data_IF_371062497190
#
_entry.id   IF_371062497190
#
_cell.length_a   1.000
_cell.length_b   1.000
_cell.length_c   1.000
_cell.angle_alpha   90.00
_cell.angle_beta   90.00
_cell.angle_gamma   90.00
#
_symmetry.space_group_name_H-M   'P 1'
#
loop_
_entity.id
_entity.type
_entity.pdbx_description
1 polymer ?
#
# COMPACT_ATOMS: atom_id res chain seq x y z
N UNK A 1 -23.12 1.15 9.88
CA UNK A 1 -24.14 1.65 10.62
C UNK A 1 -25.08 0.57 10.88
N UNK A 2 -25.77 -0.39 10.28
CA UNK A 2 -26.99 -1.28 10.41
C UNK A 2 -26.67 -2.24 11.77
N UNK A 3 -25.06 -2.57 11.84
CA UNK A 3 -24.58 -3.43 13.00
C UNK A 3 -24.10 -2.29 14.59
N UNK A 4 -23.78 -1.20 14.11
CA UNK A 4 -23.68 -0.25 15.27
C UNK A 4 -24.06 0.82 15.55
N UNK A 5 -25.08 0.88 15.04
CA UNK A 5 -25.67 2.21 15.09
C UNK A 5 -25.81 3.70 14.93
N UNK A 6 -24.19 3.52 14.22
CA UNK A 6 -23.27 4.63 14.34
C UNK A 6 -22.94 4.94 12.58
N UNK A 7 -23.93 6.79 13.07
CA UNK A 7 -23.48 7.19 11.44
C UNK A 7 -22.10 7.65 11.11
N UNK A 8 -21.42 6.45 10.24
CA UNK A 8 -19.70 7.31 9.67
C UNK A 8 -19.97 7.97 8.85
N UNK A 9 -19.68 8.86 8.72
CA UNK A 9 -18.67 10.39 7.81
C UNK A 9 -17.41 10.21 7.71
N UNK A 10 -17.04 10.01 6.48
CA UNK A 10 -15.56 9.93 6.12
C UNK A 10 -15.60 10.75 5.42
N UNK A 11 -13.90 10.99 4.95
CA UNK A 11 -13.06 11.94 4.10
C UNK A 11 -11.53 11.07 4.29
N UNK A 12 -11.69 10.86 2.55
CA UNK A 12 -10.80 10.28 1.89
C UNK A 12 -9.54 11.14 1.30
N UNK A 13 -8.57 11.23 1.93
CA UNK A 13 -7.29 11.38 1.51
C UNK A 13 -5.92 10.85 2.22
N UNK A 14 -4.50 12.11 1.85
CA UNK A 14 -3.17 11.43 2.02
C UNK A 14 -3.11 10.93 3.33
N UNK A 15 -2.62 9.95 3.68
CA UNK A 15 -2.51 9.83 5.06
C UNK A 15 -1.36 10.66 6.12
N UNK A 16 -1.08 11.58 5.66
CA UNK A 16 -0.07 12.49 5.95
C UNK A 16 -1.05 13.66 6.61
N UNK A 17 -2.11 14.01 5.41
CA UNK A 17 -3.19 15.02 5.80
C UNK A 17 -4.45 14.48 6.97
N UNK A 18 -4.18 12.86 6.91
CA UNK A 18 -5.37 12.28 7.62
C UNK A 18 -4.56 12.70 9.18
N UNK A 19 -3.57 12.26 9.37
CA UNK A 19 -2.91 12.05 10.81
C UNK A 19 -2.78 13.40 11.13
N UNK A 20 -2.71 14.90 10.20
CA UNK A 20 -2.81 16.12 10.54
C UNK A 20 -4.43 15.91 11.40
N UNK A 21 -5.25 16.28 10.54
CA UNK A 21 -6.54 16.29 10.70
C UNK A 21 -7.26 15.61 12.37
N UNK A 22 -6.24 14.56 12.40
CA UNK A 22 -6.07 14.13 13.93
C UNK A 22 -5.58 14.76 14.97
N UNK A 23 -4.17 15.61 14.96
CA UNK A 23 -3.85 16.33 15.26
C UNK A 23 -4.68 17.93 15.81
N UNK A 24 -5.04 17.94 14.56
CA UNK A 24 -6.08 19.62 14.78
C UNK A 24 -7.44 19.03 15.48
N UNK A 25 -7.72 17.64 15.62
CA UNK A 25 -9.03 17.12 16.62
C UNK A 25 -10.14 17.62 15.19
N UNK A 26 -9.94 17.68 14.12
CA UNK A 26 -10.78 17.58 12.81
C UNK A 26 -11.86 16.27 12.70
N UNK A 27 -11.25 15.16 14.19
CA UNK A 27 -11.85 13.69 13.02
C UNK A 27 -11.23 13.03 14.29
N UNK A 28 -12.81 12.19 14.91
CA UNK A 28 -12.71 11.17 15.54
C UNK A 28 -11.90 10.18 15.64
N UNK A 29 -11.51 9.32 14.36
CA UNK A 29 -10.85 8.07 14.04
C UNK A 29 -10.18 8.01 13.50
N UNK A 30 -9.07 8.02 12.95
CA UNK A 30 -8.14 7.31 11.84
C UNK A 30 -7.98 6.07 11.03
N UNK A 31 -8.01 6.06 9.73
CA UNK A 31 -7.79 4.41 9.18
C UNK A 31 -6.69 4.90 8.17
N UNK A 32 -5.19 4.95 8.25
CA UNK A 32 -4.16 5.23 7.72
C UNK A 32 -3.39 4.18 7.47
N UNK A 33 -2.30 4.31 6.81
CA UNK A 33 -1.44 3.32 6.62
C UNK A 33 0.10 3.69 6.26
N UNK A 34 0.73 4.46 7.45
CA UNK A 34 1.94 4.83 7.51
C UNK A 34 2.35 4.63 9.00
N UNK A 35 2.52 3.33 9.06
CA UNK A 35 2.66 2.93 10.65
C UNK A 35 3.95 3.92 11.44
N UNK A 36 5.10 3.92 10.95
CA UNK A 36 6.20 5.06 11.23
C UNK A 36 5.07 6.07 12.19
N UNK A 37 4.78 6.87 10.49
CA UNK A 37 4.00 8.30 11.55
C UNK A 37 2.62 8.02 12.16
N UNK A 38 2.03 6.86 12.41
CA UNK A 38 1.19 6.57 13.34
C UNK A 38 1.57 6.21 14.52
N UNK A 39 2.70 5.62 15.17
CA UNK A 39 3.12 5.43 16.27
C UNK A 39 3.43 6.65 16.65
N UNK A 40 4.12 7.54 16.14
CA UNK A 40 4.62 9.33 16.45
C UNK A 40 3.56 9.84 16.88
N UNK A 41 2.16 9.48 16.21
CA UNK A 41 1.33 10.51 16.49
C UNK A 41 0.50 9.87 18.17
N UNK A 42 0.90 8.71 18.07
CA UNK A 42 0.55 7.74 19.37
C UNK A 42 0.95 8.29 20.43
N UNK A 43 2.60 8.46 20.30
CA UNK A 43 3.94 8.47 21.14
C UNK A 43 3.18 10.03 21.73
N UNK A 44 2.89 11.09 20.53
CA UNK A 44 2.65 12.26 21.06
C UNK A 44 1.06 12.38 21.90
N UNK A 45 0.88 11.84 22.29
CA UNK A 45 -0.83 11.60 22.79
C UNK A 45 -2.33 11.77 22.14
N UNK A 46 -2.13 12.15 20.82
CA UNK A 46 -2.92 12.70 19.75
C UNK A 46 -3.97 11.38 19.40
N UNK A 47 -3.12 10.17 19.41
CA UNK A 47 -4.04 8.94 19.09
C UNK A 47 -4.10 8.49 20.56
N UNK A 48 -4.47 7.17 20.57
CA UNK A 48 -4.71 6.13 21.29
C UNK A 48 -4.74 4.54 20.84
N UNK A 49 -4.79 3.45 21.26
CA UNK A 49 -5.02 2.22 21.16
C UNK A 49 -5.20 1.69 19.17
N UNK A 50 -4.12 2.30 18.92
CA UNK A 50 -3.78 1.59 17.65
C UNK A 50 -4.13 0.11 16.98
N UNK A 51 -4.82 -0.47 16.29
CA UNK A 51 -4.96 -1.86 15.85
C UNK A 51 -4.29 -1.75 14.95
N UNK A 52 -3.40 -3.03 14.10
CA UNK A 52 -3.87 -3.32 12.49
C UNK A 52 -4.77 -4.09 12.28
N UNK A 53 -5.57 -3.61 10.70
CA UNK A 53 -6.98 -4.04 10.21
C UNK A 53 -6.85 -4.76 9.22
N UNK A 54 -6.09 -4.58 8.48
CA UNK A 54 -6.25 -5.20 7.07
C UNK A 54 -4.43 -4.93 6.14
N UNK A 55 -4.02 -5.64 5.32
CA UNK A 55 -3.34 -4.66 4.88
C UNK A 55 -3.33 -5.04 3.60
N UNK A 56 -3.32 -4.55 2.24
CA UNK A 56 -2.74 -4.85 1.08
C UNK A 56 -1.33 -4.84 0.53
N UNK A 57 -0.87 -4.97 -0.83
CA UNK A 57 0.32 -4.86 -0.92
C UNK A 57 0.77 -4.36 -2.45
N UNK A 58 1.88 -3.66 -2.29
CA UNK A 58 2.87 -3.43 -3.41
C UNK A 58 3.10 -5.16 -4.14
N UNK A 59 3.21 -5.22 -5.60
CA UNK A 59 3.75 -6.23 -5.90
C UNK A 59 4.96 -5.54 -7.11
N UNK A 60 5.96 -6.23 -7.23
CA UNK A 60 6.86 -6.12 -8.26
C UNK A 60 6.21 -7.09 -9.39
N UNK A 61 5.90 -6.43 -10.82
CA UNK A 61 5.85 -7.25 -12.52
C UNK A 61 6.53 -7.10 -12.96
N UNK A 62 6.80 -7.86 -14.13
CA UNK A 62 7.65 -7.95 -15.45
C UNK A 62 7.00 -8.93 -16.44
N UNK A 63 7.81 -9.03 -17.50
CA UNK A 63 7.75 -9.69 -18.39
C UNK A 63 7.61 -11.14 -18.38
N UNK A 64 6.71 -11.76 -19.01
CA UNK A 64 6.15 -13.39 -18.98
C UNK A 64 7.81 -14.20 -19.22
N UNK A 65 8.51 -13.61 -20.12
CA UNK A 65 9.85 -14.59 -20.52
C UNK A 65 10.93 -13.97 -18.65
N UNK A 66 10.54 -13.53 -17.75
CA UNK A 66 11.41 -13.50 -16.72
C UNK A 66 12.92 -13.08 -17.16
N UNK A 67 13.38 -11.89 -18.19
CA UNK A 67 14.25 -12.39 -18.27
C UNK A 67 15.75 -12.00 -17.30
N UNK A 68 15.46 -11.41 -16.36
CA UNK A 68 16.33 -11.35 -15.11
C UNK A 68 16.14 -12.60 -14.51
N UNK A 69 15.24 -13.52 -14.44
CA UNK A 69 14.81 -14.63 -13.04
C UNK A 69 14.97 -14.39 -11.88
N UNK A 70 13.79 -13.32 -11.72
CA UNK A 70 13.37 -12.84 -10.71
C UNK A 70 11.99 -13.36 -10.19
N UNK A 71 11.56 -14.31 -10.77
CA UNK A 71 10.02 -14.94 -9.84
C UNK A 71 10.97 -15.69 -8.76
N UNK A 72 9.76 -15.64 -8.20
CA UNK A 72 10.06 -16.47 -6.78
C UNK A 72 11.26 -16.15 -5.67
N UNK A 73 11.98 -14.68 -5.95
CA UNK A 73 12.60 -14.08 -5.16
C UNK A 73 12.10 -13.04 -3.90
N UNK A 74 13.03 -12.79 -2.57
CA UNK A 74 12.65 -11.69 -2.15
C UNK A 74 12.79 -10.34 -2.70
N UNK A 75 11.87 -9.06 -2.47
CA UNK A 75 11.91 -8.15 -2.65
C UNK A 75 14.00 -7.37 -3.31
N UNK A 76 14.09 -7.23 -1.90
CA UNK A 76 15.80 -6.77 -1.73
C UNK A 76 16.22 -7.62 -2.93
N UNK A 77 16.24 -9.37 -2.81
CA UNK A 77 17.17 -10.04 -4.00
C UNK A 77 16.69 -9.95 -5.39
N UNK A 78 15.27 -9.18 -5.65
CA UNK A 78 15.03 -9.52 -6.76
C UNK A 78 15.26 -7.67 -7.55
N UNK A 79 15.38 -7.01 -6.61
CA UNK A 79 15.79 -5.17 -7.09
C UNK A 79 17.04 -5.50 -7.52
N UNK A 80 18.23 -6.34 -6.47
CA UNK A 80 19.91 -6.17 -6.73
C UNK A 80 19.91 -6.96 -8.29
N UNK A 81 19.46 -8.54 -8.62
CA UNK A 81 19.74 -9.10 -9.63
C UNK A 81 19.31 -7.77 -10.87
N UNK A 82 18.20 -7.26 -10.63
CA UNK A 82 17.13 -6.48 -11.90
C UNK A 82 18.42 -4.87 -12.05
N UNK A 83 18.94 -4.92 -10.95
CA UNK A 83 20.46 -3.98 -11.10
C UNK A 83 21.61 -4.77 -12.24
N UNK A 84 21.93 -5.93 -11.50
CA UNK A 84 22.94 -6.36 -11.52
C UNK A 84 22.91 -7.03 -13.55
N UNK A 85 21.95 -7.20 -13.84
CA UNK A 85 21.54 -7.89 -15.17
C UNK A 85 21.37 -6.46 -15.95
N UNK A 86 21.43 -5.33 -15.63
CA UNK A 86 20.77 -3.94 -15.98
C UNK A 86 19.67 -4.45 -17.08
N UNK A 87 18.35 -5.13 -16.22
CA UNK A 87 17.03 -5.09 -16.94
C UNK A 87 16.32 -3.82 -16.82
N UNK A 88 15.71 -3.49 -17.90
CA UNK A 88 14.80 -2.20 -17.87
C UNK A 88 13.61 -2.10 -16.37
N UNK A 89 13.68 -1.46 -15.69
CA UNK A 89 13.02 -0.83 -14.76
C UNK A 89 12.17 0.30 -14.70
N UNK A 90 10.91 0.16 -14.58
CA UNK A 90 10.63 1.45 -15.12
C UNK A 90 9.97 1.84 -13.62
N UNK A 91 10.11 3.17 -13.47
CA UNK A 91 9.47 3.90 -12.00
C UNK A 91 8.60 5.06 -12.10
N UNK A 92 7.71 4.92 -11.75
CA UNK A 92 6.85 6.01 -11.73
C UNK A 92 7.37 7.53 -11.99
N UNK A 93 8.26 7.74 -11.25
CA UNK A 93 9.13 9.10 -11.34
C UNK A 93 8.43 10.52 -11.28
N UNK A 94 7.51 10.18 -10.36
CA UNK A 94 6.12 11.26 -9.71
C UNK A 94 6.08 11.85 -8.68
N UNK A 95 6.72 11.44 -7.78
CA UNK A 95 6.50 11.72 -6.39
C UNK A 95 5.54 11.00 -5.65
N UNK A 96 4.72 10.06 -5.80
CA UNK A 96 3.39 9.47 -5.65
C UNK A 96 3.60 8.58 -4.30
N UNK A 97 3.10 8.11 -3.78
CA UNK A 97 2.86 7.45 -2.64
C UNK A 97 3.93 5.86 -2.77
N UNK A 98 3.51 5.24 -4.34
CA UNK A 98 4.18 4.26 -5.12
C UNK A 98 5.81 4.48 -5.38
N UNK A 99 6.11 5.87 -6.03
CA UNK A 99 7.75 6.11 -6.60
C UNK A 99 7.76 5.97 -5.02
N UNK A 100 7.52 6.92 -3.72
CA UNK A 100 8.47 7.08 -2.60
C UNK A 100 8.82 5.47 -1.74
N UNK A 101 7.64 4.60 -2.11
CA UNK A 101 7.99 3.27 -1.49
C UNK A 101 9.15 2.49 -2.19
N UNK A 102 8.79 2.51 -3.77
CA UNK A 102 9.79 2.02 -4.58
C UNK A 102 11.36 2.50 -4.32
N UNK A 103 11.41 3.76 -4.14
CA UNK A 103 12.83 4.78 -3.71
C UNK A 103 13.46 3.55 -2.61
N UNK A 104 12.41 3.49 -1.36
CA UNK A 104 13.07 3.26 -0.12
C UNK A 104 13.60 1.62 -0.32
N UNK A 105 12.57 0.91 -1.43
CA UNK A 105 13.35 -0.65 -1.86
C UNK A 105 14.54 -0.52 -2.25
N UNK A 106 14.68 0.29 -3.00
CA UNK A 106 15.98 0.40 -4.01
C UNK A 106 17.17 0.76 -2.74
N UNK A 107 16.41 1.99 -1.72
CA UNK A 107 17.89 1.61 -0.78
C UNK A 107 17.96 0.86 -0.13
N UNK A 108 17.35 -0.02 0.89
CA UNK A 108 17.20 -1.38 1.10
C UNK A 108 18.02 -2.59 0.30
N UNK A 109 17.89 -2.19 -1.24
CA UNK A 109 18.33 -3.27 -1.84
C UNK A 109 19.85 -2.72 -2.13
N UNK A 110 20.30 -1.73 -2.94
CA UNK A 110 21.29 -0.84 -3.28
C UNK A 110 22.34 -0.03 -2.20
N UNK A 111 21.49 0.59 -1.37
CA UNK A 111 21.92 1.76 -0.49
C UNK A 111 22.27 3.34 -1.76
N UNK A 112 22.15 2.93 -2.88
CA UNK A 112 21.85 3.79 -3.87
C UNK A 112 20.28 3.57 -4.74
N UNK A 113 20.11 4.72 -5.29
CA UNK A 113 18.70 4.81 -6.20
C UNK A 113 19.11 5.12 -7.43
N UNK A 114 19.10 4.54 -8.24
CA UNK A 114 19.78 3.86 -9.73
C UNK A 114 19.10 4.87 -10.29
N UNK A 115 18.92 6.48 -10.08
CA UNK A 115 18.47 7.37 -10.83
C UNK A 115 19.16 7.53 -12.06
N UNK A 116 20.37 7.71 -12.57
CA UNK A 116 21.30 8.03 -13.24
C UNK A 116 21.47 7.11 -14.38
N UNK A 117 20.86 5.73 -14.00
CA UNK A 117 20.98 4.75 -14.91
C UNK A 117 19.97 4.31 -15.84
N UNK A 118 20.87 4.09 -16.87
CA UNK A 118 20.21 3.97 -17.99
C UNK A 118 19.07 2.99 -18.43
N UNK A 119 19.12 1.59 -17.40
CA UNK A 119 18.15 0.90 -17.39
C UNK A 119 17.17 1.48 -16.60
N UNK A 120 17.55 2.68 -15.77
CA UNK A 120 16.15 2.91 -14.63
C UNK A 120 15.59 4.20 -15.23
N UNK A 121 14.25 3.46 -15.67
CA UNK A 121 13.38 4.83 -16.32
C UNK A 121 12.37 5.09 -15.66
N UNK A 122 12.61 6.43 -15.66
CA UNK A 122 11.61 7.36 -14.82
C UNK A 122 10.31 7.75 -16.14
N UNK A 123 9.45 7.39 -15.62
CA UNK A 123 8.06 7.36 -16.72
C UNK A 123 7.49 9.16 -16.41
N UNK A 124 7.54 9.07 -15.10
CA UNK A 124 6.54 10.40 -15.18
C UNK A 124 5.30 10.30 -14.97
N UNK A 125 4.92 9.03 -15.25
CA UNK A 125 3.20 9.04 -15.45
C UNK A 125 2.21 7.87 -14.32
N UNK A 126 1.06 8.23 -14.76
CA UNK A 126 0.66 7.50 -13.61
C UNK A 126 0.68 5.34 -14.10
N UNK A 127 0.35 4.65 -13.08
CA UNK A 127 0.44 3.46 -12.61
C UNK A 127 0.25 2.71 -13.96
N UNK A 128 -0.85 2.52 -14.37
CA UNK A 128 -1.32 1.80 -15.64
C UNK A 128 -0.29 2.12 -16.57
N UNK A 129 -0.02 3.78 -17.36
CA UNK A 129 0.98 4.16 -18.06
C UNK A 129 2.27 3.76 -17.85
N UNK A 130 2.51 3.71 -16.87
CA UNK A 130 3.87 2.79 -16.58
C UNK A 130 3.66 1.59 -16.39
N UNK A 131 2.89 0.46 -16.32
CA UNK A 131 3.00 -0.72 -16.71
C UNK A 131 2.99 -1.24 -18.02
N UNK A 132 2.30 -0.44 -18.67
CA UNK A 132 1.91 -0.59 -20.21
C UNK A 132 3.50 -0.04 -20.82
N UNK A 133 4.06 0.76 -20.28
CA UNK A 133 5.66 1.11 -20.98
C UNK A 133 6.82 -0.05 -20.27
N UNK A 134 6.20 -0.55 -19.39
CA UNK A 134 7.08 -1.56 -18.94
C UNK A 134 6.72 -2.81 -19.98
N UNK A 135 5.82 -3.38 -19.96
CA UNK A 135 5.77 -4.09 -21.11
C UNK A 135 5.86 -4.11 -22.49
N UNK A 136 6.10 -2.78 -23.09
CA UNK A 136 6.91 -2.38 -24.27
C UNK A 136 8.15 -1.89 -24.49
N UNK A 137 8.61 -2.11 -22.75
CA UNK A 137 10.52 -2.08 -23.44
C UNK A 137 10.45 -3.10 -22.41
N UNK A 138 9.78 -4.91 -22.21
CA UNK A 138 10.21 -5.89 -21.73
C UNK A 138 11.42 -5.53 -20.40
N UNK A 139 10.50 -4.77 -19.42
CA UNK A 139 11.07 -3.99 -18.06
C UNK A 139 9.90 -4.34 -17.10
N UNK A 140 10.31 -4.34 -16.29
CA UNK A 140 10.34 -4.30 -14.59
C UNK A 140 9.47 -3.46 -13.89
N UNK A 141 8.20 -3.37 -13.07
CA UNK A 141 7.67 -2.02 -12.32
C UNK A 141 7.08 -2.27 -11.29
N UNK A 142 7.28 -1.97 -10.27
CA UNK A 142 6.65 -1.58 -9.09
C UNK A 142 5.25 -1.21 -8.93
N UNK A 143 4.20 -2.33 -8.77
CA UNK A 143 2.61 -1.07 -8.83
C UNK A 143 1.84 -1.94 -7.48
N UNK A 144 0.98 -1.11 -7.30
CA UNK A 144 -0.38 -1.65 -6.26
C UNK A 144 -1.04 -2.72 -6.93
N UNK A 145 -1.34 -4.14 -6.07
CA UNK A 145 -2.20 -4.70 -6.40
C UNK A 145 -3.87 -5.00 -7.22
N UNK A 146 -4.43 -3.37 -6.88
CA UNK A 146 -5.19 -3.27 -7.31
C UNK A 146 -5.07 -2.53 -8.57
N UNK A 147 -4.20 -2.07 -9.04
CA UNK A 147 -3.83 -1.62 -10.45
C UNK A 147 -3.67 -2.53 -11.36
N UNK A 148 -2.75 -3.59 -10.70
CA UNK A 148 -2.61 -4.23 -11.51
C UNK A 148 -3.51 -5.68 -11.77
N UNK A 149 -5.00 -5.51 -10.94
CA UNK A 149 -5.95 -6.53 -11.03
C UNK A 149 -6.55 -5.95 -12.47
N UNK A 150 -7.00 -4.45 -12.53
CA UNK A 150 -7.14 -3.64 -13.49
C UNK A 150 -6.43 -4.01 -14.74
N UNK A 151 -5.15 -3.96 -14.51
CA UNK A 151 -4.31 -4.07 -15.31
C UNK A 151 -4.48 -5.33 -16.51
N UNK A 152 -4.66 -6.56 -15.88
CA UNK A 152 -4.54 -7.23 -16.10
C UNK A 152 -6.07 -7.96 -16.96
N UNK A 153 -7.35 -7.42 -16.10
CA UNK A 153 -8.40 -7.20 -16.73
C UNK A 153 -8.56 -6.62 -18.02
N UNK A 154 -7.88 -5.06 -17.79
CA UNK A 154 -7.94 -4.83 -19.72
C UNK A 154 -7.33 -5.63 -21.02
N UNK A 155 -6.26 -5.96 -20.16
CA UNK A 155 -5.39 -6.69 -20.73
C UNK A 155 -5.71 -7.93 -21.89
N UNK A 156 -6.33 -8.65 -20.73
CA UNK A 156 -7.02 -10.19 -20.68
C UNK A 156 -5.88 -11.34 -21.41
N UNK A 157 -6.13 -11.97 -23.09
CA UNK A 157 -4.89 -12.85 -23.95
C UNK A 157 -3.97 -11.72 -24.13
N UNK A 158 -3.85 -10.62 -24.05
CA UNK A 158 -2.65 -9.72 -24.79
C UNK A 158 -2.04 -9.27 -23.52
N UNK A 159 -1.89 -9.88 -22.49
CA UNK A 159 -0.99 -9.54 -21.18
C UNK A 159 0.05 -10.13 -21.51
N UNK A 160 1.38 -9.23 -21.57
CA UNK A 160 2.74 -9.78 -21.92
C UNK A 160 3.61 -9.24 -20.45
N UNK A 161 2.72 -9.63 -19.37
CA UNK A 161 3.40 -9.34 -17.83
C UNK A 161 2.70 -9.97 -16.92
N UNK A 162 3.64 -10.33 -16.01
CA UNK A 162 3.36 -11.82 -14.90
C UNK A 162 3.64 -10.78 -13.52
N UNK A 163 2.82 -11.12 -12.50
CA UNK A 163 3.52 -10.92 -10.90
C UNK A 163 5.28 -11.87 -11.02
N UNK A 164 6.32 -11.36 -10.69
CA UNK A 164 7.53 -11.51 -10.46
C UNK A 164 7.91 -11.39 -8.87
N UNK A 165 7.36 -10.88 -8.23
CA UNK A 165 7.50 -10.95 -6.59
C UNK A 165 6.45 -9.95 -5.96
N UNK A 166 6.04 -11.00 -4.92
CA UNK A 166 4.72 -10.76 -4.38
C UNK A 166 5.31 -11.77 -2.60
N UNK A 167 4.22 -11.33 -1.70
CA UNK A 167 3.94 -12.09 -0.36
C UNK A 167 4.97 -11.60 0.29
N UNK A 168 6.06 -10.67 0.18
CA UNK A 168 7.32 -10.32 0.93
C UNK A 168 6.53 -9.37 1.96
N UNK A 169 7.14 -9.42 3.14
CA UNK A 169 6.70 -8.23 3.99
C UNK A 169 6.90 -6.93 3.71
N UNK A 170 7.80 -6.43 3.20
CA UNK A 170 8.76 -5.59 2.56
C UNK A 170 7.64 -4.15 1.34
N UNK A 171 7.02 -5.36 0.81
CA UNK A 171 5.78 -4.91 -0.42
C UNK A 171 4.06 -4.36 0.89
N UNK A 172 4.28 -4.99 2.20
CA UNK A 172 3.18 -4.70 2.50
C UNK A 172 2.72 -3.21 3.36
N UNK A 173 1.25 -2.70 2.76
CA UNK A 173 1.04 -1.79 3.15
C UNK A 173 -0.20 -2.06 4.14
N UNK A 174 0.03 -1.73 5.69
CA UNK A 174 -0.21 -2.43 6.53
C UNK A 174 -1.40 -0.81 6.65
N UNK A 175 -2.82 -1.21 7.23
CA UNK A 175 -3.70 -0.19 7.62
C UNK A 175 -3.85 -0.40 9.42
N UNK A 176 -4.31 0.77 10.19
CA UNK A 176 -4.09 0.99 11.12
C UNK A 176 -5.51 1.76 11.53
N UNK A 177 -6.16 1.28 12.53
CA UNK A 177 -7.16 2.00 12.97
C UNK A 177 -6.62 2.70 14.24
N UNK A 178 -7.18 4.13 14.34
CA UNK A 178 -6.80 4.88 15.57
C UNK A 178 -7.69 5.54 15.76
N UNK A 179 -8.07 5.51 16.88
CA UNK A 179 -8.93 6.91 17.86
C UNK A 179 -8.39 7.91 18.29
N UNK A 180 -8.66 8.86 18.23
CA UNK A 180 -8.12 10.10 18.45
C UNK A 180 -8.50 10.77 20.06
N UNK A 181 -7.39 11.11 20.55
CA UNK A 181 -7.35 10.67 22.03
C UNK A 181 -8.44 12.15 22.88
N UNK A 182 -9.00 11.47 23.18
CA UNK A 182 -9.93 12.87 24.04
C UNK A 182 -9.21 13.56 25.12
N UNK A 183 -7.87 13.32 25.67
CA UNK A 183 -7.60 14.33 26.57
C UNK A 183 -6.76 15.26 25.92
N UNK A 184 -6.33 15.18 24.42
CA UNK A 184 -5.88 16.06 24.01
C UNK A 184 -6.87 16.99 22.95
N UNK A 185 -8.14 15.99 22.61
CA UNK A 185 -9.12 16.40 21.35
C UNK A 185 -10.37 16.36 22.46
N UNK A 186 -11.10 17.58 22.90
CA UNK A 186 -11.88 17.19 23.86
C UNK A 186 -13.48 16.82 22.93
N UNK A 187 -13.47 17.50 22.16
CA UNK A 187 -14.48 17.60 21.03
C UNK A 187 -14.76 16.36 20.46
N UNK A 188 -14.26 15.02 20.79
CA UNK A 188 -14.00 13.86 19.71
C UNK A 188 -15.04 12.99 20.47
N UNK A 189 -15.66 12.29 19.53
CA UNK A 189 -16.43 11.26 20.00
C UNK A 189 -15.79 9.80 20.66
N UNK A 190 -15.50 10.07 21.37
CA UNK A 190 -14.17 8.70 21.60
C UNK A 190 -14.64 7.28 21.89
N UNK A 191 -15.90 7.60 22.48
CA UNK A 191 -16.56 6.39 22.93
C UNK A 191 -17.17 5.54 21.33
N UNK A 192 -17.73 6.66 20.41
CA UNK A 192 -18.22 5.98 18.82
C UNK A 192 -16.59 5.77 17.91
N UNK A 193 -15.92 6.10 18.29
CA UNK A 193 -14.43 5.89 17.64
C UNK A 193 -13.60 4.89 17.75
N UNK A 194 -14.20 4.20 19.55
CA UNK A 194 -13.61 2.98 20.26
C UNK A 194 -14.30 2.21 19.34
N UNK A 195 -15.83 2.34 19.73
CA UNK A 195 -16.93 1.06 18.90
C UNK A 195 -16.62 0.97 17.09
N UNK A 196 -16.74 1.95 16.76
CA UNK A 196 -15.91 1.59 15.38
C UNK A 196 -14.89 0.94 15.49
N UNK A 197 -13.65 1.29 15.77
CA UNK A 197 -12.36 0.27 16.25
C UNK A 197 -12.25 -1.02 16.40
N UNK A 198 -13.28 -0.78 17.71
CA UNK A 198 -13.48 -2.43 18.23
C UNK A 198 -14.35 -3.24 16.88
N UNK A 199 -15.11 -2.85 16.23
CA UNK A 199 -15.94 -3.47 14.97
C UNK A 199 -14.85 -3.55 13.96
N UNK A 200 -14.38 -3.05 13.59
CA UNK A 200 -13.08 -3.43 12.33
C UNK A 200 -12.23 -4.45 12.55
N UNK A 201 -11.83 -5.13 13.82
CA UNK A 201 -11.33 -6.33 14.15
C UNK A 201 -11.97 -7.58 14.89
N UNK A 202 -13.24 -7.10 14.25
CA UNK A 202 -14.19 -8.36 14.76
C UNK A 202 -14.22 -9.78 13.69
N UNK A 203 -13.86 -10.77 13.87
CA UNK A 203 -13.98 -11.67 13.31
C UNK A 203 -15.17 -11.99 12.31
N UNK A 204 -16.25 -11.58 12.15
CA UNK A 204 -17.30 -10.88 11.24
C UNK A 204 -16.74 -9.97 10.16
N UNK A 205 -16.11 -9.18 10.36
CA UNK A 205 -15.93 -8.14 9.81
C UNK A 205 -14.49 -8.10 9.43
N UNK A 206 -13.40 -8.95 9.93
CA UNK A 206 -12.09 -9.37 9.38
C UNK A 206 -12.62 -10.52 8.33
N UNK A 207 -13.27 -11.21 7.72
CA UNK A 207 -13.66 -12.02 7.37
C UNK A 207 -14.96 -11.10 6.23
N UNK A 208 -15.65 -10.51 6.49
CA UNK A 208 -16.25 -9.27 5.24
C UNK A 208 -15.20 -9.05 4.68
N UNK A 209 -14.31 -7.98 4.92
CA UNK A 209 -13.15 -7.62 4.45
C UNK A 209 -12.15 -8.69 3.41
N UNK A 210 -11.87 -9.56 3.99
CA UNK A 210 -11.01 -10.93 3.39
C UNK A 210 -12.23 -11.16 1.94
N UNK A 211 -13.34 -11.11 2.50
CA UNK A 211 -14.46 -12.15 1.17
C UNK A 211 -14.15 -10.74 0.20
N UNK A 212 -14.02 -9.48 0.59
CA UNK A 212 -14.11 -8.34 -0.48
C UNK A 212 -13.12 -8.58 -1.80
N UNK A 213 -13.59 -8.76 -2.99
CA UNK A 213 -13.47 -9.10 -4.43
C UNK A 213 -13.09 -7.98 -5.18
N UNK A 214 -12.21 -7.51 -5.67
CA UNK A 214 -12.07 -6.85 -6.54
C UNK A 214 -11.69 -7.94 -8.53
N UNK A 215 -13.00 -7.28 -9.20
CA UNK A 215 -13.00 -8.13 -9.87
C UNK A 215 -12.51 -9.90 -10.30
N UNK A 216 -13.17 -9.92 -9.11
CA UNK A 216 -12.81 -11.63 -8.41
C UNK A 216 -11.79 -12.10 -8.03
N UNK A 217 -10.85 -10.89 -7.80
CA UNK A 217 -9.37 -10.88 -6.83
C UNK A 217 -9.54 -10.50 -5.83
N UNK A 218 -8.68 -11.09 -4.60
CA UNK A 218 -9.06 -10.64 -3.70
C UNK A 218 -7.75 -9.34 -3.40
N UNK A 219 -8.20 -8.71 -2.93
CA UNK A 219 -7.66 -7.28 -2.68
C UNK A 219 -7.11 -6.88 -1.25
N UNK A 220 -7.25 -7.46 -0.25
CA UNK A 220 -7.26 -7.16 0.89
C UNK A 220 -7.16 -8.35 1.62
N UNK A 221 -5.99 -8.23 2.78
CA UNK A 221 -5.72 -9.44 4.06
C UNK A 221 -5.96 -9.18 5.31
N UNK A 222 -7.07 -9.36 5.92
CA UNK A 222 -7.16 -9.53 7.07
C UNK A 222 -6.44 -9.62 7.72
N UNK A 223 -5.84 -9.23 9.04
CA UNK A 223 -4.85 -9.88 9.99
C UNK A 223 -4.82 -8.89 11.21
N UNK A 224 -5.77 -8.23 11.72
CA UNK A 224 -6.05 -7.61 12.86
C UNK A 224 -5.86 -8.90 13.85
N UNK A 225 -4.55 -8.95 14.81
CA UNK A 225 -4.46 -9.51 15.93
C UNK A 225 -5.35 -8.93 17.22
N UNK A 226 -6.21 -10.08 17.89
CA UNK A 226 -7.21 -9.79 19.16
C UNK A 226 -5.90 -9.18 20.17
#
# INVERSE_FOLDING_TARGET
EKETGTNLKWVATGTGKALKMGENCDVDVLLVHAPAAEKKLVESGFGIDRKEVVYNDFIIVGPIADPAHVSGKGTVEALKIIKDSKANFLSRGDDSGTHKKELSLWKDASQVIPETDLWYIQTGQGMLTTINMAAEKNGYTMTDRGTWIKYEAQKGADNKMKIVVEKDKTLFKQYSVIPVNKAKCPNVKLELAQSFSDWLIKPETQKFIGDFKLLDKTLFTPNASK
#
